data_IF_994104957987
#
_entry.id   IF_994104957987
#
_cell.length_a   1.000
_cell.length_b   1.000
_cell.length_c   1.000
_cell.angle_alpha   90.00
_cell.angle_beta   90.00
_cell.angle_gamma   90.00
#
_symmetry.space_group_name_H-M   'P 1'
#
loop_
_entity.id
_entity.type
_entity.pdbx_description
1 polymer ?
#
# COMPACT_ATOMS: atom_id res chain seq x y z
N UNK A 1 -21.25 3.46 -8.75
CA UNK A 1 -20.07 2.51 -8.72
C UNK A 1 -19.70 2.14 -7.09
N UNK A 2 -19.08 1.10 -6.87
CA UNK A 2 -18.32 0.76 -5.55
C UNK A 2 -16.44 1.99 -5.78
N UNK A 3 -16.24 2.34 -4.81
CA UNK A 3 -14.84 2.49 -4.44
C UNK A 3 -14.38 1.41 -3.32
N UNK A 4 -13.61 0.54 -3.49
CA UNK A 4 -13.12 -0.39 -2.63
C UNK A 4 -11.76 0.16 -2.04
N UNK A 5 -11.55 -0.01 -0.96
CA UNK A 5 -10.22 0.29 -0.02
C UNK A 5 -9.19 -1.08 0.17
N UNK A 6 -8.06 -1.14 -0.64
CA UNK A 6 -7.10 -1.99 -0.52
C UNK A 6 -6.18 -1.61 -0.07
N UNK A 7 -5.28 -2.76 0.97
CA UNK A 7 -4.07 -1.63 1.43
C UNK A 7 -2.93 -3.82 1.57
N UNK A 8 -1.87 -3.29 1.25
CA UNK A 8 -1.26 -4.15 0.89
C UNK A 8 -0.36 -4.25 2.07
N UNK A 9 0.47 -5.29 2.78
CA UNK A 9 1.22 -5.80 3.70
C UNK A 9 2.98 -5.91 2.89
N UNK A 10 3.76 -6.03 3.24
CA UNK A 10 4.92 -6.66 2.82
C UNK A 10 5.64 -5.78 1.89
N UNK A 11 5.04 -4.84 0.60
CA UNK A 11 5.93 -4.14 -0.65
C UNK A 11 6.44 -3.28 -0.38
N UNK A 12 6.68 -2.44 0.91
CA UNK A 12 7.85 -1.73 1.66
C UNK A 12 9.19 -2.53 1.82
N UNK A 13 9.08 -3.84 2.52
CA UNK A 13 9.69 -4.40 2.87
C UNK A 13 10.75 -5.02 1.51
N UNK A 14 10.19 -5.59 1.08
CA UNK A 14 9.87 -6.01 -0.70
C UNK A 14 11.19 -5.09 -1.77
N UNK A 15 10.80 -3.48 -1.36
CA UNK A 15 11.34 -2.71 -1.89
C UNK A 15 12.72 -2.08 -1.59
N UNK A 16 12.53 -2.35 -0.13
CA UNK A 16 13.58 -1.93 1.18
C UNK A 16 14.69 -3.71 0.87
N UNK A 17 14.76 -4.12 0.76
CA UNK A 17 15.44 -5.10 0.23
C UNK A 17 15.74 -5.60 -1.30
N UNK A 18 15.29 -5.36 -2.09
CA UNK A 18 16.01 -4.83 -3.42
C UNK A 18 16.48 -3.37 -3.50
N UNK A 19 16.40 -2.26 -3.00
CA UNK A 19 17.27 -1.68 -3.09
C UNK A 19 18.49 -1.72 -2.32
N UNK A 20 18.73 -2.32 -1.37
CA UNK A 20 19.91 -2.62 -0.14
C UNK A 20 20.38 -4.32 -1.29
N UNK A 21 19.81 -4.48 -1.66
CA UNK A 21 20.69 -5.87 -2.66
C UNK A 21 21.19 -4.88 -4.24
N UNK A 22 20.73 -4.17 -4.76
CA UNK A 22 21.44 -3.29 -5.57
C UNK A 22 22.43 -2.72 -5.08
N UNK A 23 22.11 -1.25 -3.84
CA UNK A 23 23.20 -0.72 -3.57
C UNK A 23 24.39 -1.65 -3.04
N UNK A 24 24.47 -2.38 -2.70
CA UNK A 24 25.40 -3.49 -2.05
C UNK A 24 26.38 -3.90 -3.52
N UNK A 25 25.38 -4.35 -4.53
CA UNK A 25 25.95 -5.38 -5.56
C UNK A 25 27.03 -3.57 -6.85
N UNK A 26 26.04 -3.05 -6.49
CA UNK A 26 27.23 -1.98 -7.31
C UNK A 26 28.72 -1.48 -6.48
N UNK A 27 28.40 -1.82 -5.68
CA UNK A 27 30.27 -1.58 -4.86
C UNK A 27 30.87 -2.73 -5.02
N UNK A 28 30.51 -4.18 -5.68
CA UNK A 28 31.09 -5.17 -5.83
C UNK A 28 31.87 -5.83 -6.92
N UNK A 29 31.25 -4.70 -8.17
CA UNK A 29 31.69 -5.08 -9.61
C UNK A 29 30.80 -6.38 -10.18
N UNK A 30 29.71 -6.77 -9.60
CA UNK A 30 29.39 -8.31 -10.02
C UNK A 30 28.39 -7.99 -11.40
N UNK A 31 28.67 -8.34 -12.17
CA UNK A 31 27.98 -8.40 -13.57
C UNK A 31 26.44 -8.84 -13.22
N UNK A 32 25.44 -8.70 -14.25
CA UNK A 32 23.79 -8.53 -14.82
C UNK A 32 22.59 -9.51 -14.31
N UNK A 33 23.57 -10.99 -14.22
CA UNK A 33 22.44 -12.12 -14.23
C UNK A 33 22.05 -12.24 -13.40
N UNK A 34 20.96 -11.53 -12.68
CA UNK A 34 20.14 -11.89 -12.12
C UNK A 34 19.46 -10.70 -11.10
N UNK A 35 18.90 -9.72 -11.79
CA UNK A 35 17.58 -8.73 -11.47
C UNK A 35 16.66 -9.82 -10.70
N UNK A 36 15.92 -10.75 -10.05
CA UNK A 36 15.37 -11.34 -9.93
C UNK A 36 14.76 -10.40 -8.40
N UNK A 37 13.64 -9.95 -8.88
CA UNK A 37 12.95 -9.70 -7.30
C UNK A 37 13.28 -10.09 -6.16
N UNK A 38 13.74 -10.19 -4.77
CA UNK A 38 13.95 -11.21 -3.56
C UNK A 38 12.63 -11.52 -3.18
N UNK A 39 12.46 -13.07 -3.43
CA UNK A 39 11.11 -13.39 -2.95
C UNK A 39 10.70 -12.57 -1.57
N UNK A 40 9.74 -11.94 -1.31
CA UNK A 40 9.05 -11.49 -0.20
C UNK A 40 7.75 -12.03 -0.16
N UNK A 41 7.07 -12.51 0.77
CA UNK A 41 5.72 -12.60 0.75
C UNK A 41 5.60 -11.05 1.20
N UNK A 42 4.23 -11.00 0.25
CA UNK A 42 3.19 -9.54 -0.26
C UNK A 42 1.61 -9.97 0.24
N UNK A 43 0.72 -9.01 1.18
CA UNK A 43 -0.28 -9.61 1.35
C UNK A 43 -1.31 -8.49 1.46
N UNK A 44 -2.27 -8.52 0.22
CA UNK A 44 -3.29 -7.54 -0.44
C UNK A 44 -4.32 -7.98 0.91
N UNK A 45 -4.86 -7.23 1.37
CA UNK A 45 -6.38 -7.20 1.69
C UNK A 45 -7.46 -6.15 1.49
N UNK A 46 -8.54 -7.01 1.41
CA UNK A 46 -9.48 -5.76 0.58
C UNK A 46 -10.54 -5.64 1.91
N UNK A 47 -11.23 -4.06 1.61
CA UNK A 47 -12.08 -3.74 2.92
C UNK A 47 -13.40 -3.97 2.14
N UNK A 48 -14.13 -3.32 2.98
CA UNK A 48 -15.34 -2.59 2.54
C UNK A 48 -16.15 -2.15 1.00
N UNK A 49 -16.50 -2.21 0.32
CA UNK A 49 -17.01 -1.03 -1.11
C UNK A 49 -18.01 -0.19 -0.11
N UNK A 50 -17.27 0.82 -0.92
CA UNK A 50 -17.92 2.60 -0.40
C UNK A 50 -18.63 2.50 -1.77
N UNK A 51 -19.62 2.85 -1.38
CA UNK A 51 -20.84 3.00 -2.69
C UNK A 51 -20.59 4.62 -3.04
N UNK A 52 -20.56 4.47 -4.59
CA UNK A 52 -20.53 5.81 -4.94
C UNK A 52 -21.29 6.31 -5.81
N UNK A 53 -21.65 7.36 -6.05
CA UNK A 53 -22.77 7.92 -6.96
C UNK A 53 -21.82 8.37 -7.88
N UNK A 54 -22.52 8.47 -8.97
CA UNK A 54 -22.14 9.24 -9.78
C UNK A 54 -22.28 10.42 -10.51
N UNK A 55 -21.93 11.22 -10.32
CA UNK A 55 -22.24 13.08 -10.89
C UNK A 55 -21.85 13.16 -12.32
N UNK A 56 -22.26 14.08 -12.61
CA UNK A 56 -21.44 14.63 -14.25
C UNK A 56 -20.42 15.46 -14.22
N UNK A 57 -20.70 16.27 -13.06
CA UNK A 57 -19.38 17.57 -12.83
C UNK A 57 -19.68 17.37 -11.26
N UNK A 58 -18.84 16.50 -10.22
CA UNK A 58 -18.95 16.42 -9.20
C UNK A 58 -17.63 18.04 -8.95
N UNK A 59 -18.27 18.48 -7.33
CA UNK A 59 -17.86 19.51 -6.41
C UNK A 59 -16.56 18.88 -5.76
N UNK A 60 -16.06 19.93 -5.35
CA UNK A 60 -14.42 19.86 -4.82
C UNK A 60 -15.00 18.92 -3.52
N UNK A 61 -16.01 20.02 -2.79
CA UNK A 61 -16.36 19.38 -1.37
C UNK A 61 -17.17 17.71 -2.01
N UNK A 62 -17.55 17.62 -2.21
CA UNK A 62 -18.25 16.08 -2.94
C UNK A 62 -17.02 15.47 -2.89
N UNK A 63 -15.74 15.81 -3.66
CA UNK A 63 -14.88 14.67 -3.53
C UNK A 63 -13.71 14.64 -2.35
N UNK A 64 -13.45 15.77 -1.66
CA UNK A 64 -13.36 15.98 -0.41
C UNK A 64 -13.70 15.02 0.45
N UNK A 65 -15.34 14.80 0.84
CA UNK A 65 -15.98 14.23 1.66
C UNK A 65 -15.85 12.60 1.11
N UNK A 66 -15.56 12.17 0.11
CA UNK A 66 -15.68 10.60 -0.30
C UNK A 66 -14.21 10.11 0.26
N UNK A 67 -13.15 11.06 -0.56
CA UNK A 67 -11.81 10.93 -0.01
C UNK A 67 -11.58 10.80 1.20
N UNK A 68 -11.78 11.60 2.30
CA UNK A 68 -12.07 11.47 3.84
C UNK A 68 -12.88 9.95 4.60
N UNK A 69 -13.89 9.82 3.35
CA UNK A 69 -14.61 8.49 4.13
C UNK A 69 -13.73 7.24 3.77
N UNK A 70 -12.97 7.20 2.33
CA UNK A 70 -12.10 6.39 1.84
C UNK A 70 -10.62 6.44 2.88
N UNK A 71 -10.43 7.30 3.34
CA UNK A 71 -9.24 7.39 4.07
C UNK A 71 -9.58 6.58 5.59
N UNK A 72 -10.63 6.80 5.95
CA UNK A 72 -11.07 6.37 7.38
C UNK A 72 -11.11 4.96 7.22
N UNK A 73 -11.42 4.19 5.95
CA UNK A 73 -12.02 2.84 5.57
C UNK A 73 -10.44 2.51 5.63
N UNK A 74 -9.58 2.89 5.44
CA UNK A 74 -8.03 2.77 4.56
C UNK A 74 -7.14 2.38 6.19
N UNK A 75 -7.32 3.43 6.84
CA UNK A 75 -6.90 3.77 8.67
C UNK A 75 -7.84 2.46 9.38
N UNK A 76 -9.16 1.92 9.62
CA UNK A 76 -9.22 0.86 9.94
C UNK A 76 -9.16 -0.30 9.30
N UNK A 77 -9.04 -0.60 7.81
CA UNK A 77 -8.37 -2.04 7.55
C UNK A 77 -6.97 -2.07 7.81
N UNK A 78 -6.35 -0.89 7.78
CA UNK A 78 -5.29 -1.15 8.80
C UNK A 78 -4.90 -1.58 9.73
N UNK A 79 -5.46 -0.49 10.64
CA UNK A 79 -5.23 -0.70 12.13
C UNK A 79 -5.94 -2.57 12.56
N UNK A 80 -7.18 -2.79 12.08
CA UNK A 80 -7.48 -4.41 11.99
C UNK A 80 -6.92 -5.58 12.18
N UNK A 81 -5.72 -5.20 10.73
CA UNK A 81 -5.11 -6.08 9.81
C UNK A 81 -3.14 -5.92 10.34
N UNK A 82 -2.72 -4.73 10.89
CA UNK A 82 -1.59 -4.71 10.97
C UNK A 82 -0.56 -5.71 12.26
N UNK A 83 -1.33 -5.90 12.78
CA UNK A 83 -0.61 -6.79 14.34
C UNK A 83 -0.46 -8.29 13.33
N UNK A 84 -1.45 -8.83 12.78
CA UNK A 84 -1.27 -9.81 11.68
C UNK A 84 -0.63 -10.19 11.32
N UNK A 85 0.36 -8.97 10.45
CA UNK A 85 1.21 -9.15 9.48
C UNK A 85 2.40 -8.25 10.08
N UNK A 86 2.56 -8.07 11.12
CA UNK A 86 4.14 -7.82 12.07
C UNK A 86 4.27 -6.04 11.87
N UNK A 87 3.37 -5.74 11.67
CA UNK A 87 3.02 -4.45 11.23
C UNK A 87 3.13 -3.58 12.26
N UNK A 88 2.75 -4.05 13.75
CA UNK A 88 2.13 -3.68 14.87
C UNK A 88 2.85 -2.11 15.39
N UNK A 89 3.72 -2.28 15.18
CA UNK A 89 4.82 -0.99 15.16
C UNK A 89 5.01 0.72 14.36
N UNK A 90 4.26 -0.30 13.56
CA UNK A 90 4.47 0.72 11.63
C UNK A 90 3.18 1.48 11.61
N UNK A 91 3.43 3.02 11.77
CA UNK A 91 2.32 3.45 11.45
C UNK A 91 1.40 3.95 10.47
N UNK A 92 0.83 3.86 9.54
CA UNK A 92 0.14 4.63 8.44
C UNK A 92 0.27 5.91 8.28
N UNK A 93 1.13 6.56 6.81
CA UNK A 93 1.02 7.40 6.87
C UNK A 93 0.82 7.63 5.18
N UNK A 94 -0.43 8.41 4.99
CA UNK A 94 -0.97 9.06 3.86
C UNK A 94 -0.54 10.21 3.39
N UNK A 95 0.03 10.39 2.42
CA UNK A 95 0.76 11.21 1.95
C UNK A 95 0.21 11.93 0.62
#
# INVERSE_FOLDING_TARGET
TSLVPVITFGENEHYRLYKNYISNRFIWGRSIIGYLPLRHPVTTVVGKPIHVNQVISPSQIDIDQLHDQYLQAIEELYNTNKAKYGFEHVKLQII
#
